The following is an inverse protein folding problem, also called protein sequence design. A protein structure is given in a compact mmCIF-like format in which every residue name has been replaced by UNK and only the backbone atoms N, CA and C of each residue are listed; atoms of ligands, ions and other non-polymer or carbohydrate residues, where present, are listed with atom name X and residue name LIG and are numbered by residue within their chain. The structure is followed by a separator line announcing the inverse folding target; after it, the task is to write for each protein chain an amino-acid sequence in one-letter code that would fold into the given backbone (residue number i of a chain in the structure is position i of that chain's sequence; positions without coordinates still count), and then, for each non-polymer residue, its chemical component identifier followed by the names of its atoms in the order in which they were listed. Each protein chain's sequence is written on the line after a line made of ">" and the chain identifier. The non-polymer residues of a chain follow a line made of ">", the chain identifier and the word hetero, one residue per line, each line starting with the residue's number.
data_IF_433890659535
#
_entry.id   IF_433890659535
#
_cell.length_a   1.000
_cell.length_b   1.000
_cell.length_c   1.000
_cell.angle_alpha   90.00
_cell.angle_beta   90.00
_cell.angle_gamma   90.00
#
_symmetry.space_group_name_H-M   'P 1'
#
loop_
_entity.id
_entity.type
_entity.pdbx_description
1 polymer ?
#
# COMPACT_ATOMS: atom_id res chain seq x y z
N UNK A 1 21.89 -49.16 -67.95
CA UNK A 1 22.14 -48.47 -69.14
C UNK A 1 22.82 -49.04 -70.19
N UNK A 2 21.90 -49.41 -71.50
CA UNK A 2 22.52 -50.25 -72.12
C UNK A 2 23.54 -49.93 -73.65
N UNK A 3 24.89 -51.37 -73.04
CA UNK A 3 26.11 -51.54 -73.36
C UNK A 3 25.59 -51.48 -75.02
N UNK A 4 25.32 -50.90 -76.11
CA UNK A 4 25.05 -50.72 -77.84
C UNK A 4 26.20 -51.14 -77.83
N UNK A 5 26.70 -52.09 -78.05
CA UNK A 5 27.06 -53.00 -78.88
C UNK A 5 27.03 -51.97 -80.01
N UNK A 6 27.97 -51.22 -80.68
CA UNK A 6 27.99 -50.72 -82.05
C UNK A 6 29.03 -51.39 -82.48
N UNK A 7 28.60 -52.66 -83.30
CA UNK A 7 29.01 -53.51 -84.36
C UNK A 7 29.14 -52.35 -85.62
N UNK A 8 30.15 -52.02 -85.76
CA UNK A 8 30.75 -51.22 -86.91
C UNK A 8 30.28 -51.92 -88.06
N UNK A 9 29.84 -51.52 -89.37
CA UNK A 9 29.46 -53.04 -90.11
C UNK A 9 30.56 -53.37 -91.04
N UNK A 10 31.58 -53.07 -90.72
CA UNK A 10 32.83 -53.54 -91.40
C UNK A 10 33.94 -53.69 -91.08
N UNK A 11 33.67 -54.92 -89.70
CA UNK A 11 34.66 -55.37 -89.21
C UNK A 11 35.02 -56.43 -90.35
N UNK A 12 36.06 -56.39 -91.06
CA UNK A 12 36.29 -58.18 -91.31
C UNK A 12 37.49 -58.78 -90.81
N UNK A 13 36.97 -59.88 -90.11
CA UNK A 13 37.83 -60.56 -89.41
C UNK A 13 39.17 -60.43 -90.32
N UNK A 14 40.50 -61.23 -89.46
CA UNK A 14 41.64 -61.54 -90.04
C UNK A 14 41.23 -62.46 -90.91
N UNK A 15 40.13 -63.73 -90.87
CA UNK A 15 40.06 -64.87 -91.78
C UNK A 15 39.00 -64.24 -92.73
N UNK A 16 37.85 -63.24 -92.54
CA UNK A 16 37.33 -62.73 -93.44
C UNK A 16 38.24 -61.90 -94.96
N UNK A 17 39.20 -61.15 -94.05
CA UNK A 17 40.45 -60.69 -94.94
C UNK A 17 41.06 -61.62 -95.83
N UNK A 18 41.81 -63.05 -95.47
CA UNK A 18 42.03 -63.67 -96.07
C UNK A 18 41.43 -64.62 -97.26
N UNK A 19 39.87 -64.77 -97.11
CA UNK A 19 38.82 -65.68 -97.66
C UNK A 19 38.28 -64.47 -98.84
N UNK A 20 38.60 -63.13 -98.78
CA UNK A 20 38.40 -61.99 -100.11
C UNK A 20 38.28 -62.84 -101.02
N UNK A 21 37.03 -62.77 -102.30
CA UNK A 21 36.91 -62.88 -103.42
C UNK A 21 36.80 -61.46 -104.20
N UNK A 22 38.12 -61.41 -105.37
CA UNK A 22 37.92 -60.04 -106.24
C UNK A 22 37.66 -60.93 -107.40
N UNK A 23 37.13 -59.86 -108.42
CA UNK A 23 37.00 -59.89 -109.92
C UNK A 23 38.06 -59.31 -110.83
N UNK A 24 38.63 -60.54 -111.93
CA UNK A 24 39.69 -60.72 -112.97
C UNK A 24 39.36 -59.71 -113.68
N UNK A 25 40.45 -58.63 -113.86
CA UNK A 25 40.67 -57.45 -115.21
C UNK A 25 41.25 -57.85 -115.95
N UNK A 26 41.71 -57.79 -117.40
CA UNK A 26 42.58 -57.62 -118.63
C UNK A 26 44.09 -56.77 -118.03
N UNK A 27 43.74 -56.02 -117.30
CA UNK A 27 44.75 -55.30 -116.59
C UNK A 27 44.52 -54.93 -115.35
N UNK A 28 45.52 -56.13 -114.41
CA UNK A 28 45.68 -55.86 -113.22
C UNK A 28 46.59 -56.65 -112.16
N UNK A 29 46.50 -56.31 -110.87
CA UNK A 29 48.03 -57.42 -110.18
C UNK A 29 47.58 -58.81 -110.32
N UNK A 30 48.81 -59.37 -109.85
CA UNK A 30 48.73 -60.86 -109.79
C UNK A 30 47.99 -61.69 -108.71
N UNK A 31 46.66 -62.10 -109.21
CA UNK A 31 46.23 -63.14 -108.31
C UNK A 31 46.83 -63.70 -107.12
N UNK A 32 47.80 -64.39 -107.35
CA UNK A 32 48.69 -65.37 -106.09
C UNK A 32 49.53 -64.22 -105.51
N UNK A 33 49.92 -63.25 -105.59
CA UNK A 33 50.88 -61.94 -104.96
C UNK A 33 49.48 -61.22 -104.13
N UNK A 34 48.37 -61.00 -104.41
CA UNK A 34 47.15 -60.67 -103.99
C UNK A 34 47.01 -61.93 -102.93
N UNK A 35 46.83 -63.01 -102.74
CA UNK A 35 46.19 -64.05 -101.68
C UNK A 35 47.23 -63.87 -100.93
N UNK A 36 48.64 -63.59 -101.16
CA UNK A 36 49.40 -63.62 -100.35
C UNK A 36 49.80 -62.81 -99.06
N UNK A 37 49.44 -61.25 -100.28
CA UNK A 37 49.25 -60.28 -99.20
C UNK A 37 48.13 -60.13 -98.09
N UNK A 38 47.39 -60.56 -98.64
CA UNK A 38 46.03 -61.20 -97.68
C UNK A 38 46.06 -61.91 -97.02
N UNK A 39 46.93 -62.91 -97.22
CA UNK A 39 46.94 -63.85 -95.96
C UNK A 39 47.97 -63.06 -95.10
N UNK A 40 49.09 -62.05 -94.95
CA UNK A 40 49.63 -61.56 -94.28
C UNK A 40 48.71 -60.43 -93.46
N UNK A 41 47.95 -59.32 -94.27
CA UNK A 41 47.31 -59.01 -93.71
C UNK A 41 46.34 -59.30 -92.58
N UNK A 42 45.87 -60.50 -93.15
CA UNK A 42 44.72 -60.88 -92.16
C UNK A 42 45.40 -62.17 -91.03
N UNK A 43 46.80 -61.82 -91.32
CA UNK A 43 47.20 -62.78 -89.69
C UNK A 43 47.57 -61.47 -89.03
N UNK A 44 48.10 -59.95 -89.70
CA UNK A 44 48.02 -59.08 -88.94
C UNK A 44 46.39 -58.35 -88.25
N UNK A 45 45.51 -58.30 -88.85
CA UNK A 45 44.48 -58.20 -88.50
C UNK A 45 44.08 -59.12 -87.42
N UNK A 46 44.41 -60.04 -87.70
CA UNK A 46 43.61 -61.37 -86.09
C UNK A 46 45.01 -60.75 -85.31
N UNK A 47 45.51 -60.42 -85.31
CA UNK A 47 46.84 -60.10 -84.30
C UNK A 47 46.41 -59.13 -83.52
N UNK A 48 45.93 -57.82 -84.08
CA UNK A 48 45.31 -56.75 -83.48
C UNK A 48 43.89 -56.66 -82.95
N UNK A 49 43.09 -57.56 -83.64
CA UNK A 49 42.17 -58.04 -83.07
C UNK A 49 41.98 -58.90 -81.45
N UNK A 50 43.04 -59.74 -81.24
CA UNK A 50 43.30 -60.59 -80.52
C UNK A 50 43.94 -59.37 -79.36
N UNK A 51 44.85 -58.51 -79.41
CA UNK A 51 45.21 -57.54 -78.46
C UNK A 51 44.65 -56.45 -78.58
N UNK A 52 43.45 -56.08 -78.88
CA UNK A 52 42.03 -55.53 -78.99
C UNK A 52 41.26 -55.79 -77.79
N UNK A 53 41.13 -56.93 -78.33
CA UNK A 53 40.21 -58.19 -77.09
C UNK A 53 40.92 -57.99 -75.74
N UNK A 54 42.08 -58.57 -75.81
CA UNK A 54 42.90 -58.57 -74.15
C UNK A 54 42.96 -57.33 -73.45
N UNK A 55 43.09 -56.04 -74.36
CA UNK A 55 43.41 -54.88 -74.18
C UNK A 55 41.89 -54.41 -73.54
N UNK A 56 40.80 -54.58 -74.22
CA UNK A 56 39.15 -54.46 -73.50
C UNK A 56 39.11 -55.45 -72.53
N UNK A 57 39.31 -56.91 -72.41
CA UNK A 57 39.48 -57.67 -71.38
C UNK A 57 40.11 -56.81 -70.59
N UNK A 58 41.26 -56.15 -70.30
CA UNK A 58 42.18 -55.71 -68.97
C UNK A 58 41.85 -54.46 -68.67
N UNK A 59 41.02 -53.26 -69.53
CA UNK A 59 40.25 -52.58 -69.44
C UNK A 59 38.60 -52.84 -68.04
N UNK A 60 37.90 -54.17 -68.47
CA UNK A 60 36.58 -54.05 -68.10
C UNK A 60 37.21 -54.99 -66.85
N UNK A 61 38.45 -55.40 -66.27
CA UNK A 61 38.84 -56.09 -64.98
C UNK A 61 39.33 -54.65 -64.37
N UNK A 62 40.41 -53.72 -65.24
CA UNK A 62 40.30 -52.20 -64.20
C UNK A 62 38.87 -51.92 -63.73
N UNK A 63 38.27 -52.13 -64.76
CA UNK A 63 37.06 -50.79 -64.08
C UNK A 63 36.03 -51.62 -63.03
N UNK A 64 36.33 -52.79 -63.35
CA UNK A 64 35.56 -53.72 -62.44
C UNK A 64 36.17 -53.78 -60.88
N UNK A 65 37.25 -53.68 -60.89
CA UNK A 65 37.91 -53.46 -59.99
C UNK A 65 38.17 -52.04 -59.04
N UNK A 66 37.55 -50.78 -59.99
CA UNK A 66 37.48 -49.53 -59.41
C UNK A 66 36.61 -49.77 -58.89
N UNK A 67 35.04 -50.09 -59.46
CA UNK A 67 33.65 -50.40 -58.98
C UNK A 67 33.85 -51.10 -57.75
N UNK A 68 34.74 -52.03 -57.77
CA UNK A 68 34.40 -52.36 -56.36
C UNK A 68 35.71 -52.98 -55.57
N UNK A 69 36.43 -51.59 -55.36
CA UNK A 69 37.49 -51.75 -54.60
C UNK A 69 36.99 -52.49 -53.46
N UNK A 70 38.67 -53.55 -53.24
CA UNK A 70 38.78 -54.23 -51.93
C UNK A 70 39.10 -53.65 -51.35
N UNK A 71 38.14 -53.50 -50.22
CA UNK A 71 38.65 -52.89 -48.83
C UNK A 71 39.49 -53.23 -47.91
N UNK A 72 39.97 -52.92 -48.07
CA UNK A 72 41.16 -54.04 -46.59
C UNK A 72 40.68 -53.48 -45.17
N UNK A 73 40.13 -54.10 -44.42
CA UNK A 73 39.71 -53.96 -43.23
C UNK A 73 41.08 -52.80 -42.25
N UNK A 74 41.92 -52.67 -42.18
CA UNK A 74 42.39 -51.59 -41.64
C UNK A 74 42.44 -50.36 -42.57
N UNK A 75 41.97 -50.42 -43.82
CA UNK A 75 41.41 -48.67 -44.22
C UNK A 75 40.09 -48.71 -43.69
N UNK A 76 39.24 -49.30 -43.49
CA UNK A 76 37.70 -49.19 -43.18
C UNK A 76 37.70 -48.82 -41.75
N UNK A 77 38.79 -49.55 -41.03
CA UNK A 77 39.03 -49.54 -39.58
C UNK A 77 39.65 -47.56 -39.11
N UNK A 78 40.53 -47.38 -39.98
CA UNK A 78 41.09 -46.22 -40.18
C UNK A 78 40.37 -45.11 -40.88
N UNK A 79 39.34 -45.52 -41.84
CA UNK A 79 38.34 -44.33 -42.30
C UNK A 79 37.15 -44.35 -41.09
N UNK A 80 36.87 -45.39 -40.11
CA UNK A 80 35.91 -45.11 -39.11
C UNK A 80 36.54 -44.59 -37.84
N UNK A 81 37.49 -44.61 -37.66
CA UNK A 81 38.40 -44.49 -36.23
C UNK A 81 38.62 -42.74 -37.22
N UNK A 82 38.66 -41.79 -38.16
CA UNK A 82 38.88 -41.00 -37.88
C UNK A 82 38.08 -39.96 -37.92
N UNK A 83 36.48 -40.59 -38.61
CA UNK A 83 35.29 -40.19 -38.40
C UNK A 83 34.61 -40.16 -37.03
N UNK A 84 34.97 -41.21 -36.12
CA UNK A 84 34.72 -40.90 -34.85
C UNK A 84 35.45 -39.78 -34.10
N UNK A 85 36.79 -39.95 -34.14
CA UNK A 85 37.51 -38.98 -33.81
C UNK A 85 37.05 -37.48 -34.11
N UNK A 86 36.51 -37.27 -35.46
CA UNK A 86 35.89 -36.18 -35.45
C UNK A 86 34.73 -35.57 -34.76
N UNK A 87 33.95 -36.87 -34.65
CA UNK A 87 32.39 -36.82 -33.98
C UNK A 87 32.72 -36.22 -32.78
N UNK A 88 33.43 -37.00 -31.75
CA UNK A 88 33.81 -36.88 -30.35
C UNK A 88 34.59 -35.37 -30.66
N UNK A 89 35.29 -34.61 -31.70
CA UNK A 89 36.03 -33.60 -31.40
C UNK A 89 34.86 -32.84 -31.57
N UNK A 90 34.02 -32.51 -32.57
CA UNK A 90 32.88 -31.89 -32.68
C UNK A 90 31.91 -32.00 -31.14
N UNK A 91 31.28 -32.57 -30.73
CA UNK A 91 31.26 -33.21 -29.39
C UNK A 91 31.29 -32.51 -28.22
N UNK A 92 32.47 -32.76 -27.81
CA UNK A 92 33.77 -31.65 -27.35
C UNK A 92 33.52 -30.25 -27.12
N UNK A 93 34.02 -29.86 -28.78
CA UNK A 93 33.33 -28.64 -29.06
C UNK A 93 31.91 -27.84 -28.59
N UNK A 94 31.13 -28.42 -29.16
CA UNK A 94 29.84 -28.15 -28.88
C UNK A 94 29.50 -28.49 -27.37
N UNK A 95 29.92 -29.29 -26.48
CA UNK A 95 29.81 -29.20 -25.07
C UNK A 95 30.26 -28.25 -24.18
N UNK A 96 31.78 -27.75 -24.77
CA UNK A 96 32.41 -26.83 -24.24
C UNK A 96 31.72 -24.95 -25.03
N UNK A 97 30.97 -24.76 -25.88
CA UNK A 97 30.13 -24.24 -26.35
C UNK A 97 29.09 -24.02 -25.27
N UNK A 98 28.48 -25.08 -24.95
CA UNK A 98 27.33 -25.04 -24.82
C UNK A 98 27.83 -24.23 -22.49
N UNK A 99 28.70 -25.29 -22.22
CA UNK A 99 28.98 -25.03 -21.07
C UNK A 99 29.63 -23.65 -20.32
N UNK A 100 30.11 -22.77 -21.81
CA UNK A 100 30.85 -21.29 -21.90
C UNK A 100 29.62 -20.52 -21.73
N UNK A 101 28.26 -21.00 -22.56
CA UNK A 101 27.05 -19.76 -22.94
C UNK A 101 26.21 -20.16 -21.33
N UNK A 102 26.21 -21.72 -20.92
CA UNK A 102 25.83 -21.38 -19.57
C UNK A 102 26.57 -20.89 -18.35
N UNK A 103 27.45 -20.67 -18.07
CA UNK A 103 28.49 -19.92 -17.95
C UNK A 103 27.88 -18.65 -17.36
N UNK A 104 28.36 -18.11 -18.78
CA UNK A 104 27.72 -16.83 -18.86
C UNK A 104 26.52 -16.12 -18.36
N UNK A 105 25.91 -16.73 -19.43
CA UNK A 105 23.81 -16.93 -18.65
C UNK A 105 23.96 -16.61 -17.07
N UNK A 106 24.75 -17.37 -16.35
CA UNK A 106 24.53 -18.02 -14.80
C UNK A 106 24.96 -16.25 -14.57
N UNK A 107 26.53 -16.03 -15.07
CA UNK A 107 27.08 -14.99 -14.62
C UNK A 107 26.10 -13.53 -14.75
N UNK A 108 25.35 -13.59 -15.78
CA UNK A 108 24.49 -12.37 -16.03
C UNK A 108 23.14 -12.58 -15.03
N UNK A 109 22.71 -13.45 -15.15
CA UNK A 109 21.62 -13.72 -13.80
C UNK A 109 22.02 -13.32 -12.45
N UNK A 110 22.61 -14.17 -12.00
CA UNK A 110 23.21 -13.80 -10.95
C UNK A 110 23.59 -11.96 -10.29
N UNK A 111 24.21 -11.22 -11.80
CA UNK A 111 24.72 -9.69 -11.65
C UNK A 111 23.44 -9.28 -11.48
N UNK A 112 22.23 -9.75 -12.43
CA UNK A 112 20.88 -8.74 -12.55
C UNK A 112 20.40 -8.82 -11.11
N UNK A 113 20.18 -10.10 -10.68
CA UNK A 113 20.25 -10.59 -9.24
C UNK A 113 20.04 -9.92 -8.54
N UNK A 114 21.70 -9.34 -7.89
CA UNK A 114 22.44 -8.99 -7.24
C UNK A 114 21.50 -7.44 -7.18
N UNK A 115 21.62 -6.80 -8.31
CA UNK A 115 21.52 -5.32 -8.98
C UNK A 115 19.98 -5.38 -8.21
N UNK A 116 19.30 -6.28 -8.69
CA UNK A 116 17.77 -5.76 -8.00
C UNK A 116 17.73 -6.21 -6.46
N UNK A 117 18.27 -6.98 -6.42
CA UNK A 117 18.19 -7.16 -4.59
C UNK A 117 18.72 -5.87 -3.88
N UNK A 118 19.85 -5.51 -4.22
CA UNK A 118 20.49 -3.80 -4.11
C UNK A 118 19.35 -2.54 -4.34
N UNK A 119 18.71 -2.62 -5.50
CA UNK A 119 17.52 -1.39 -5.67
C UNK A 119 16.63 -1.61 -4.60
N UNK A 120 15.55 -3.15 -4.45
CA UNK A 120 14.90 -3.16 -3.69
C UNK A 120 15.15 -2.97 -2.16
N UNK A 121 16.16 -3.10 -1.74
CA UNK A 121 16.85 -2.50 -0.76
C UNK A 121 16.88 -0.97 -0.61
N UNK A 122 17.44 -0.32 -1.79
CA UNK A 122 17.10 1.30 -1.23
C UNK A 122 15.97 1.65 -1.30
N UNK A 123 15.09 0.83 -2.41
CA UNK A 123 13.72 1.34 -2.60
C UNK A 123 12.94 1.27 -1.04
N UNK A 124 13.24 0.26 -0.03
CA UNK A 124 12.45 -0.03 0.77
C UNK A 124 12.94 0.83 1.99
N UNK A 125 14.10 1.30 2.15
CA UNK A 125 14.62 1.97 3.55
C UNK A 125 14.24 3.60 2.78
N UNK A 126 14.30 4.16 1.63
CA UNK A 126 13.77 5.33 1.06
C UNK A 126 11.92 5.37 1.48
N UNK A 127 11.00 4.53 0.92
CA UNK A 127 9.94 3.96 1.38
C UNK A 127 9.85 3.91 2.96
N UNK A 128 10.64 3.95 3.79
CA UNK A 128 10.70 3.37 5.10
C UNK A 128 10.87 4.91 6.10
N UNK A 129 11.79 5.52 5.15
CA UNK A 129 12.19 6.66 5.56
C UNK A 129 10.67 7.99 5.23
N UNK A 130 10.56 7.58 4.17
CA UNK A 130 9.35 8.65 4.05
C UNK A 130 8.10 8.57 4.51
N UNK A 131 7.34 7.54 4.97
CA UNK A 131 6.57 7.04 5.99
C UNK A 131 6.98 7.27 7.49
N UNK A 132 8.15 7.35 7.93
CA UNK A 132 8.75 7.77 9.38
C UNK A 132 8.56 9.47 9.31
N UNK A 133 8.98 10.01 8.28
CA UNK A 133 8.93 11.53 8.01
C UNK A 133 7.51 12.12 8.14
N UNK A 134 6.55 10.95 7.38
CA UNK A 134 5.33 11.55 7.45
C UNK A 134 4.48 11.05 8.98
N UNK A 135 4.91 9.89 9.26
CA UNK A 135 4.15 9.67 10.86
C UNK A 135 5.09 11.06 11.54
N UNK A 136 6.21 11.15 11.38
CA UNK A 136 6.59 12.43 12.83
C UNK A 136 5.79 13.49 11.98
N UNK A 137 5.45 14.42 11.05
CA UNK A 137 4.66 15.48 10.69
C UNK A 137 3.65 15.56 10.90
N UNK A 138 3.07 14.52 11.29
CA UNK A 138 1.41 14.00 11.22
C UNK A 138 1.35 13.68 13.03
N UNK A 139 2.37 13.41 14.08
CA UNK A 139 2.36 13.52 15.25
C UNK A 139 2.80 14.90 15.29
N UNK A 140 3.38 15.47 14.91
CA UNK A 140 4.07 17.36 15.32
C UNK A 140 2.34 17.63 14.97
N UNK A 141 2.29 17.91 13.55
CA UNK A 141 0.78 18.31 13.33
C UNK A 141 -0.25 18.49 14.80
N UNK A 142 -0.54 16.91 15.06
CA UNK A 142 -1.42 16.49 15.56
C UNK A 142 -1.13 16.90 17.66
N UNK A 143 0.20 17.07 17.57
CA UNK A 143 0.26 17.70 19.19
C UNK A 143 0.24 19.12 19.09
N UNK A 144 0.56 19.87 18.00
CA UNK A 144 0.78 21.24 18.10
C UNK A 144 -1.33 21.44 18.12
N UNK A 145 -1.61 20.86 17.17
CA UNK A 145 -3.42 21.35 17.80
C UNK A 145 -4.51 20.78 18.90
N UNK A 146 -4.04 19.82 19.39
CA UNK A 146 -4.26 19.17 20.80
C UNK A 146 -3.73 20.68 21.87
N UNK A 147 -2.44 20.86 21.35
CA UNK A 147 -1.96 22.21 22.85
C UNK A 147 -2.68 23.20 22.32
N UNK A 148 -3.21 24.13 21.07
CA UNK A 148 -4.00 25.04 20.29
C UNK A 148 -5.45 24.59 21.66
N UNK A 149 -5.69 23.23 21.41
CA UNK A 149 -6.77 22.81 21.15
C UNK A 149 -7.22 23.47 23.26
N UNK A 150 -5.93 22.59 23.88
CA UNK A 150 -5.93 23.27 25.54
C UNK A 150 -6.00 24.72 25.62
N UNK A 151 -5.26 25.16 25.42
CA UNK A 151 -4.88 26.97 25.28
C UNK A 151 -6.24 27.27 25.79
N UNK A 152 -6.99 26.96 24.13
CA UNK A 152 -8.24 27.95 24.11
C UNK A 152 -9.37 27.26 24.88
N UNK A 153 -9.31 25.78 25.64
CA UNK A 153 -10.13 25.54 26.52
C UNK A 153 -9.84 26.19 28.15
N UNK A 154 -8.69 26.59 28.23
CA UNK A 154 -7.85 27.14 29.14
C UNK A 154 -8.36 28.94 29.52
N UNK A 155 -7.89 29.25 28.27
CA UNK A 155 -8.49 30.69 28.13
C UNK A 155 -9.84 31.12 28.27
N UNK A 156 -10.80 30.08 27.57
CA UNK A 156 -12.35 29.96 27.94
C UNK A 156 -12.97 29.69 29.04
N UNK A 157 -12.28 28.49 29.67
CA UNK A 157 -12.49 28.45 31.49
C UNK A 157 -12.28 29.55 31.81
N UNK A 158 -11.49 30.16 32.18
CA UNK A 158 -11.14 31.13 33.23
C UNK A 158 -11.47 32.46 32.60
N UNK A 159 -12.19 32.53 31.33
CA UNK A 159 -12.76 34.24 30.87
C UNK A 159 -14.18 33.39 31.31
N UNK A 160 -14.82 32.45 31.42
CA UNK A 160 -16.44 31.83 32.07
C UNK A 160 -16.25 31.97 33.62
N UNK A 161 -15.10 31.44 34.21
CA UNK A 161 -14.89 31.65 35.80
C UNK A 161 -14.89 33.11 36.15
N UNK A 162 -13.84 33.84 35.41
CA UNK A 162 -13.99 35.32 36.08
C UNK A 162 -15.32 36.08 35.80
N UNK A 163 -16.72 35.56 34.71
CA UNK A 163 -17.85 36.08 34.39
C UNK A 163 -18.57 35.37 35.66
N UNK A 164 -18.63 34.54 35.85
CA UNK A 164 -19.54 33.64 37.26
C UNK A 164 -18.74 34.66 38.84
N UNK A 165 -17.45 34.73 39.10
CA UNK A 165 -16.84 35.41 39.87
C UNK A 165 -17.60 37.12 39.95
N UNK A 166 -17.66 37.24 38.75
CA UNK A 166 -18.37 38.77 38.88
C UNK A 166 -19.73 39.04 38.91
N UNK A 167 -20.44 38.31 38.04
CA UNK A 167 -21.81 38.15 38.31
C UNK A 167 -22.23 37.99 40.30
N UNK A 168 -21.73 36.77 40.55
CA UNK A 168 -22.27 36.31 42.02
C UNK A 168 -21.00 37.23 42.68
N UNK A 169 -20.59 38.75 42.66
CA UNK A 169 -20.48 39.52 43.60
C UNK A 169 -21.06 40.88 42.99
N UNK A 170 -21.74 41.10 42.01
CA UNK A 170 -22.70 41.92 41.11
C UNK A 170 -24.19 41.42 42.56
N UNK A 171 -24.05 39.86 42.58
CA UNK A 171 -25.54 39.29 43.16
C UNK A 171 -25.26 39.74 44.77
N UNK A 172 -24.00 39.10 45.37
CA UNK A 172 -23.80 39.42 46.49
C UNK A 172 -24.05 41.55 46.61
N UNK A 173 -23.41 42.07 46.27
CA UNK A 173 -23.99 43.43 46.30
C UNK A 173 -25.21 44.19 46.12
N UNK A 174 -25.85 43.17 45.75
CA UNK A 174 -27.38 43.90 45.58
C UNK A 174 -28.23 43.14 46.51
N UNK A 175 -27.80 41.99 46.87
CA UNK A 175 -28.33 41.44 48.45
C UNK A 175 -28.17 42.23 49.40
N UNK A 176 -27.07 42.20 49.76
CA UNK A 176 -26.64 43.40 50.87
C UNK A 176 -27.38 45.12 50.62
N UNK A 177 -27.37 45.83 49.71
CA UNK A 177 -28.17 46.87 49.12
C UNK A 177 -29.65 46.47 49.34
N UNK A 178 -30.26 45.46 49.40
CA UNK A 178 -31.97 45.20 49.38
C UNK A 178 -32.01 44.89 50.96
N UNK A 179 -30.98 43.88 51.94
CA UNK A 179 -30.97 44.26 53.14
C UNK A 179 -30.72 45.23 54.45
N UNK A 180 -30.22 46.42 53.71
CA UNK A 180 -29.86 47.87 54.27
C UNK A 180 -30.64 48.35 53.88
N UNK A 181 -31.76 48.28 52.91
CA UNK A 181 -32.96 48.94 52.46
C UNK A 181 -34.15 48.51 53.37
N UNK A 182 -34.25 46.80 53.50
CA UNK A 182 -35.26 46.73 54.17
C UNK A 182 -35.02 46.86 55.75
N UNK A 183 -33.62 47.13 56.03
CA UNK A 183 -33.24 47.34 57.50
C UNK A 183 -33.73 48.52 57.54
N UNK A 184 -33.51 49.51 56.77
CA UNK A 184 -33.87 51.33 57.16
C UNK A 184 -35.51 51.40 57.23
N UNK A 185 -35.98 50.34 56.09
CA UNK A 185 -37.70 50.26 56.30
C UNK A 185 -38.35 50.37 57.56
N UNK A 186 -37.75 48.73 58.27
CA UNK A 186 -38.13 48.56 59.69
C UNK A 186 -37.64 49.24 61.10
N UNK A 187 -37.00 49.67 60.82
CA UNK A 187 -36.18 50.70 61.62
C UNK A 187 -37.03 52.14 61.79
N UNK A 188 -37.27 52.70 60.46
CA UNK A 188 -38.17 53.52 60.54
C UNK A 188 -39.57 53.50 61.12
N UNK A 189 -40.37 52.46 60.54
CA UNK A 189 -41.98 51.81 61.03
C UNK A 189 -41.67 51.79 63.06
N UNK A 190 -40.51 51.22 63.35
CA UNK A 190 -39.91 50.68 64.54
C UNK A 190 -39.81 52.23 65.07
N UNK A 191 -39.53 53.28 64.45
CA UNK A 191 -39.19 54.71 65.06
C UNK A 191 -41.05 55.26 64.78
N UNK A 192 -41.69 54.71 63.77
CA UNK A 192 -43.10 55.51 63.98
C UNK A 192 -43.81 54.80 65.12
N UNK A 193 -43.89 53.68 65.37
CA UNK A 193 -44.63 52.53 66.14
C UNK A 193 -44.43 53.26 67.70
N UNK A 194 -42.73 54.10 67.80
CA UNK A 194 -42.42 54.61 69.28
C UNK A 194 -43.11 55.59 69.28
N UNK A 195 -43.53 56.70 68.65
CA UNK A 195 -44.05 58.10 68.58
C UNK A 195 -45.27 57.45 68.85
N UNK A 196 -46.18 56.48 68.41
CA UNK A 196 -47.36 56.22 68.20
C UNK A 196 -47.62 55.67 70.00
N UNK A 197 -47.05 54.94 70.32
CA UNK A 197 -46.96 54.61 71.68
C UNK A 197 -46.92 55.58 72.74
N UNK A 198 -45.67 55.97 72.63
CA UNK A 198 -45.33 57.50 73.69
C UNK A 198 -46.60 58.41 72.99
N UNK A 199 -47.13 59.05 72.54
CA UNK A 199 -48.56 59.80 72.64
C UNK A 199 -49.63 58.91 73.22
N UNK A 200 -49.95 57.61 73.05
CA UNK A 200 -50.62 56.65 73.59
C UNK A 200 -50.38 56.71 75.42
N UNK A 201 -49.17 56.51 75.58
CA UNK A 201 -48.50 56.66 76.92
C UNK A 201 -49.70 58.03 77.69
N UNK A 202 -48.96 58.95 76.89
CA UNK A 202 -49.07 60.32 77.61
C UNK A 202 -50.55 60.73 77.50
N UNK A 203 -51.60 60.18 76.73
CA UNK A 203 -52.78 60.12 76.28
C UNK A 203 -53.38 59.32 78.04
N UNK A 204 -52.74 58.12 77.91
CA UNK A 204 -53.44 57.37 79.63
C UNK A 204 -52.82 58.12 80.52
N UNK A 205 -51.76 58.61 81.17
CA UNK A 205 -51.20 59.25 81.83
C UNK A 205 -52.36 60.53 82.25
N UNK A 206 -52.60 61.67 80.90
CA UNK A 206 -53.89 62.11 81.12
C UNK A 206 -54.96 61.91 81.58
N UNK A 207 -56.03 61.28 81.09
CA UNK A 207 -56.77 59.97 81.52
C UNK A 207 -56.70 59.69 82.97
N UNK A 208 -55.71 59.01 83.29
CA UNK A 208 -55.76 58.47 84.68
C UNK A 208 -55.52 59.82 85.35
N UNK A 209 -54.98 60.51 85.32
CA UNK A 209 -55.11 61.94 86.07
C UNK A 209 -56.13 62.53 86.25
N UNK A 210 -56.90 62.43 85.12
CA UNK A 210 -58.51 63.34 85.45
C UNK A 210 -59.46 62.37 86.20
N UNK A 211 -58.85 60.80 86.14
CA UNK A 211 -59.61 60.00 87.01
C UNK A 211 -59.51 60.16 88.79
N UNK A 212 -57.95 60.33 88.67
CA UNK A 212 -57.43 60.76 89.82
C UNK A 212 -58.39 61.92 90.68
N UNK A 213 -58.52 63.12 90.22
CA UNK A 213 -59.12 64.41 90.46
C UNK A 213 -60.33 63.70 90.36
N UNK A 214 -61.14 63.17 89.44
CA UNK A 214 -62.40 62.84 90.10
C UNK A 214 -62.88 61.50 91.46
N UNK A 215 -62.01 61.17 91.16
CA UNK A 215 -61.92 60.10 92.84
C UNK A 215 -61.64 61.03 93.79
N UNK A 216 -60.81 61.91 93.58
CA UNK A 216 -60.69 62.75 95.22
C UNK A 216 -61.92 63.25 95.21
N UNK A 217 -62.34 64.35 94.27
CA UNK A 217 -63.79 64.60 94.17
C UNK A 217 -64.87 64.46 94.83
N UNK A 218 -65.04 63.16 93.93
CA UNK A 218 -66.45 62.10 94.73
C UNK A 218 -65.78 61.83 96.30
N UNK A 219 -64.67 61.32 96.79
CA UNK A 219 -63.81 61.48 98.29
C UNK A 219 -64.24 62.88 98.75
N UNK A 220 -64.51 64.27 98.47
CA UNK A 220 -64.55 65.39 99.34
C UNK A 220 -65.96 65.37 99.35
N UNK A 221 -66.69 65.29 98.24
CA UNK A 221 -68.27 65.00 98.75
C UNK A 221 -69.02 63.96 99.14
N UNK A 222 -68.44 63.00 99.55
CA UNK A 222 -68.38 62.29 100.37
C UNK A 222 -68.24 62.34 101.65
N UNK A 223 -67.21 62.74 101.99
CA UNK A 223 -66.24 63.36 103.04
C UNK A 223 -67.67 64.68 103.77
N UNK A 224 -67.55 65.49 102.92
CA UNK A 224 -68.44 66.84 102.93
C UNK A 224 -70.04 65.89 103.25
N UNK A 225 -70.62 65.42 102.74
CA UNK A 225 -72.02 65.23 102.83
C UNK A 225 -72.06 63.93 104.19
N UNK A 226 -71.35 63.35 104.73
CA UNK A 226 -70.72 62.62 105.70
C UNK A 226 -70.85 63.34 106.90
N UNK A 227 -69.85 65.20 106.86
CA UNK A 227 -69.98 65.58 107.79
C UNK A 227 -70.93 66.21 108.40
N UNK A 228 -71.62 66.45 106.97
CA UNK A 228 -73.09 67.30 107.24
C UNK A 228 -73.99 66.58 108.13
N UNK A 229 -74.40 64.94 107.88
CA UNK A 229 -75.00 64.02 108.60
C UNK A 229 -74.48 64.08 109.79
N UNK A 230 -73.16 64.44 110.09
CA UNK A 230 -73.02 64.35 111.62
C UNK A 230 -73.52 65.55 111.94
N UNK A 231 -73.47 66.90 111.76
CA UNK A 231 -73.80 67.81 112.06
C UNK A 231 -75.36 68.12 112.42
N UNK A 232 -75.99 67.51 111.46
CA UNK A 232 -77.25 67.08 111.40
C UNK A 232 -77.78 66.35 112.75
N UNK A 233 -77.63 65.15 112.49
CA UNK A 233 -77.34 64.03 113.98
C UNK A 233 -77.08 64.78 115.18
N UNK A 234 -76.00 65.74 115.05
CA UNK A 234 -75.79 66.24 116.62
C UNK A 234 -76.73 67.57 116.65
N UNK A 235 -76.85 68.14 115.79
CA UNK A 235 -78.29 68.97 115.27
C UNK A 235 -79.51 68.59 116.19
N UNK A 236 -79.67 67.66 115.79
CA UNK A 236 -81.11 67.05 115.73
C UNK A 236 -81.42 66.35 117.18
N UNK A 237 -79.98 65.52 117.94
CA UNK A 237 -79.60 65.30 119.46
C UNK A 237 -79.65 66.98 120.39
N UNK A 238 -79.64 67.93 120.22
CA UNK A 238 -79.29 69.32 120.84
C UNK A 238 -80.92 69.78 120.60
N UNK A 239 -81.67 69.95 119.55
CA UNK A 239 -83.07 69.61 119.14
C UNK A 239 -83.67 69.10 120.32
N UNK A 240 -83.82 67.26 119.95
CA UNK A 240 -84.22 66.68 121.10
C UNK A 240 -84.19 66.77 122.79
N UNK A 241 -83.26 67.05 123.33
CA UNK A 241 -82.59 67.57 124.46
C UNK A 241 -83.26 69.12 124.69
N UNK A 242 -83.32 70.08 123.52
CA UNK A 242 -83.73 71.11 124.18
C UNK A 242 -85.45 70.91 124.17
N UNK A 243 -86.26 69.66 123.34
CA UNK A 243 -87.39 69.49 123.55
C UNK A 243 -87.90 68.66 124.75
N UNK A 244 -87.07 68.67 125.28
CA UNK A 244 -87.01 67.74 126.42
C UNK A 244 -87.20 68.23 128.16
N UNK A 245 -86.79 69.58 127.89
CA UNK A 245 -87.04 70.54 128.72
C UNK A 245 -88.50 71.24 129.41
#
# INVERSE_FOLDING_TARGET
>A
MDDRRTLSPNRHSGIDVTNANFRTVRKGFDPDEVRSFLEGIGREVGLLEKRLQDVQSKLADALHRAENPVLDEAQLAAALGSQSAAILRAAHDEASRVTAEGQERSTQIFTQAQERATNYIVEAQARALNIMNEAEVQSQQKDEEARAAAQRLEDSARTNGEAIIDRSREQGRAVIEQANEARRQILNDLMVKRKALNVQIEQLRAARDVLTASVSSVRESVDQVLGGLMSSDEGARAAAIEALR
#
